data_IF_796721929262
#
_entry.id   IF_796721929262
#
_cell.length_a   1.000
_cell.length_b   1.000
_cell.length_c   1.000
_cell.angle_alpha   90.00
_cell.angle_beta   90.00
_cell.angle_gamma   90.00
#
_symmetry.space_group_name_H-M   'P 1'
#
loop_
_entity.id
_entity.type
_entity.pdbx_description
1 polymer ?
#
# COMPACT_ATOMS: atom_id res chain seq x y z
N UNK A 1 -24.48 -12.32 -1.73
CA UNK A 1 -23.69 -13.18 -2.32
C UNK A 1 -22.58 -12.49 -2.90
N UNK A 2 -21.51 -12.76 -2.93
CA UNK A 2 -20.22 -11.92 -4.01
C UNK A 2 -19.95 -12.74 -4.93
N UNK A 3 -19.90 -12.16 -6.11
CA UNK A 3 -19.02 -12.72 -7.36
C UNK A 3 -17.67 -12.26 -7.46
N UNK A 4 -17.06 -13.15 -7.42
CA UNK A 4 -15.42 -12.73 -7.70
C UNK A 4 -15.02 -13.83 -8.35
N UNK A 5 -13.95 -12.73 -9.29
CA UNK A 5 -12.98 -12.84 -10.75
C UNK A 5 -11.80 -12.75 -10.28
N UNK A 6 -10.93 -13.15 -10.80
CA UNK A 6 -10.24 -13.19 -11.56
C UNK A 6 -9.30 -12.05 -12.77
N UNK A 7 -9.11 -10.93 -12.70
CA UNK A 7 -8.32 -9.84 -13.88
C UNK A 7 -7.21 -9.51 -13.62
N UNK A 8 -7.32 -8.62 -14.56
CA UNK A 8 -6.46 -7.20 -14.58
C UNK A 8 -6.70 -6.01 -14.01
N UNK A 9 -6.64 -5.39 -12.87
CA UNK A 9 -7.40 -3.99 -12.61
C UNK A 9 -6.60 -2.74 -13.83
N UNK A 10 -6.61 -2.86 -14.48
CA UNK A 10 -5.69 -2.02 -15.76
C UNK A 10 -6.83 -2.68 -17.00
N UNK A 11 -7.30 -3.63 -17.20
CA UNK A 11 -9.08 -3.96 -18.01
C UNK A 11 -10.11 -5.30 -17.00
N UNK A 12 -11.00 -4.12 -16.34
CA UNK A 12 -11.90 -4.95 -15.65
C UNK A 12 -12.79 -5.61 -16.42
N UNK A 13 -13.40 -6.87 -16.31
CA UNK A 13 -14.15 -7.10 -17.18
C UNK A 13 -15.42 -7.12 -16.52
N UNK A 14 -16.03 -5.73 -16.72
CA UNK A 14 -17.38 -5.27 -16.58
C UNK A 14 -17.21 -3.96 -17.76
N UNK A 15 -18.77 -4.14 -18.33
CA UNK A 15 -18.82 -2.84 -19.50
C UNK A 15 -18.51 -1.66 -18.49
N UNK A 16 -18.52 -0.71 -19.20
CA UNK A 16 -18.86 1.07 -18.86
C UNK A 16 -19.95 1.34 -17.74
N UNK A 17 -19.89 2.14 -16.83
CA UNK A 17 -21.38 2.74 -16.06
C UNK A 17 -21.83 1.08 -15.49
N UNK A 18 -21.06 0.63 -15.11
CA UNK A 18 -21.80 -0.48 -14.24
C UNK A 18 -22.07 -0.38 -12.76
N UNK A 19 -21.09 0.07 -12.47
CA UNK A 19 -20.82 0.20 -11.10
C UNK A 19 -21.26 1.36 -10.32
N UNK A 20 -22.24 1.64 -9.07
CA UNK A 20 -22.12 3.22 -8.60
C UNK A 20 -21.01 2.90 -7.38
N UNK A 21 -20.22 2.45 -6.61
CA UNK A 21 -18.88 2.33 -5.84
C UNK A 21 -17.88 1.29 -5.97
N UNK A 22 -16.89 2.10 -6.50
CA UNK A 22 -15.48 1.30 -6.31
C UNK A 22 -14.42 1.51 -5.64
N UNK A 23 -13.82 0.35 -4.65
CA UNK A 23 -12.97 0.36 -4.02
C UNK A 23 -11.56 -0.64 -3.73
N UNK A 24 -11.00 0.29 -3.23
CA UNK A 24 -9.31 -0.55 -3.67
C UNK A 24 -8.67 -0.35 -2.39
N UNK A 25 -7.76 -1.45 -1.75
CA UNK A 25 -7.21 -1.38 -0.52
C UNK A 25 -5.92 -1.85 -0.67
N UNK A 26 -5.08 -0.65 -1.38
CA UNK A 26 -3.52 -0.43 -1.23
C UNK A 26 -3.31 -1.33 -2.50
N UNK A 27 -4.42 -1.17 -3.66
CA UNK A 27 -4.10 -1.99 -5.02
C UNK A 27 -3.69 -0.86 -5.82
N UNK A 28 -4.48 0.61 -5.82
CA UNK A 28 -4.35 1.65 -7.14
C UNK A 28 -2.92 2.06 -6.33
N UNK A 29 -2.16 2.61 -7.16
CA UNK A 29 -0.57 2.98 -6.90
C UNK A 29 -0.46 3.89 -7.47
N UNK A 30 1.01 5.05 -7.47
CA UNK A 30 1.13 5.71 -8.94
C UNK A 30 1.63 5.21 -9.84
N UNK A 31 2.06 4.13 -9.69
CA UNK A 31 2.67 2.94 -11.28
C UNK A 31 1.64 2.17 -11.26
N UNK A 32 0.15 2.45 -11.39
CA UNK A 32 -0.69 1.93 -12.27
C UNK A 32 -2.07 3.32 -12.46
N UNK A 33 -1.23 3.69 -13.14
CA UNK A 33 -2.43 5.21 -13.50
C UNK A 33 -3.52 4.48 -14.35
N UNK A 34 -3.43 3.30 -15.45
CA UNK A 34 -4.48 2.60 -15.85
C UNK A 34 -5.53 1.88 -15.33
N UNK A 35 -5.02 1.81 -14.07
CA UNK A 35 -5.96 1.07 -13.05
C UNK A 35 -7.17 2.22 -12.68
N UNK A 36 -6.61 3.57 -12.47
CA UNK A 36 -7.86 4.41 -11.74
C UNK A 36 -8.47 4.49 -12.92
N UNK A 37 -8.05 4.82 -14.36
CA UNK A 37 -8.57 5.00 -15.32
C UNK A 37 -9.90 4.02 -15.78
N UNK A 38 -9.49 2.94 -15.88
CA UNK A 38 -10.48 1.67 -16.10
C UNK A 38 -11.44 1.78 -14.69
N UNK A 39 -11.07 1.78 -13.71
CA UNK A 39 -12.27 2.01 -12.52
C UNK A 39 -13.17 3.17 -12.98
N UNK A 40 -12.47 4.36 -13.33
CA UNK A 40 -13.79 4.95 -13.64
C UNK A 40 -14.82 4.90 -14.77
N UNK A 41 -14.16 4.20 -16.13
CA UNK A 41 -14.98 3.36 -16.94
C UNK A 41 -15.89 3.02 -16.88
N UNK A 42 -16.09 1.91 -15.46
CA UNK A 42 -16.76 0.82 -14.99
C UNK A 42 -17.78 1.80 -14.39
N UNK A 43 -17.50 2.53 -13.64
CA UNK A 43 -18.11 3.66 -12.78
C UNK A 43 -19.25 4.35 -13.46
N UNK A 44 -20.79 4.34 -12.90
CA UNK A 44 -21.92 5.39 -13.73
C UNK A 44 -21.51 6.77 -13.26
N UNK A 45 -21.75 7.79 -14.09
CA UNK A 45 -21.64 9.16 -13.70
C UNK A 45 -22.59 9.29 -12.39
N UNK A 46 -21.70 10.01 -11.82
CA UNK A 46 -21.68 10.08 -10.06
C UNK A 46 -21.44 9.10 -9.22
N UNK A 47 -20.85 8.12 -10.01
CA UNK A 47 -20.15 6.93 -8.99
C UNK A 47 -19.28 7.39 -8.50
N UNK A 48 -18.69 6.51 -7.22
CA UNK A 48 -17.99 7.00 -6.15
C UNK A 48 -16.68 5.99 -6.07
N UNK A 49 -14.77 6.33 -6.45
CA UNK A 49 -14.32 5.89 -5.89
C UNK A 49 -13.69 6.00 -4.32
N UNK A 50 -13.38 4.61 -3.86
CA UNK A 50 -12.87 5.37 -2.71
C UNK A 50 -11.21 4.31 -2.39
N UNK A 51 -10.25 4.86 -1.96
CA UNK A 51 -9.04 3.64 -2.06
C UNK A 51 -8.17 4.52 -0.55
N UNK A 52 -7.19 3.53 -0.22
CA UNK A 52 -6.66 3.50 0.69
C UNK A 52 -5.34 2.86 0.08
N UNK A 53 -4.02 4.49 0.39
CA UNK A 53 -2.79 3.91 0.27
C UNK A 53 -1.56 4.60 1.42
N UNK A 54 -0.63 4.32 1.16
CA UNK A 54 0.33 4.31 2.04
C UNK A 54 0.68 5.98 2.35
N UNK A 55 0.75 6.31 3.31
CA UNK A 55 0.77 7.70 4.02
C UNK A 55 1.88 7.54 4.21
N UNK A 56 2.70 8.85 4.85
CA UNK A 56 3.75 9.47 5.50
C UNK A 56 4.57 7.82 6.21
N UNK A 57 4.99 7.04 5.76
CA UNK A 57 5.35 5.89 6.36
C UNK A 57 6.70 6.17 7.01
N UNK A 58 7.66 7.17 6.39
CA UNK A 58 8.98 7.29 7.49
C UNK A 58 8.39 8.42 8.37
N UNK A 59 7.68 9.31 8.96
CA UNK A 59 6.81 9.16 9.89
C UNK A 59 6.41 8.45 10.74
N UNK A 60 5.60 7.93 10.20
CA UNK A 60 4.61 6.87 11.35
C UNK A 60 5.92 6.48 12.34
N UNK A 61 4.73 6.14 13.80
CA UNK A 61 5.72 5.63 14.93
C UNK A 61 6.12 4.56 14.24
N UNK A 62 5.69 3.39 13.71
CA UNK A 62 5.93 2.12 12.75
C UNK A 62 6.55 2.46 12.10
N UNK A 63 7.09 3.14 11.79
CA UNK A 63 8.23 3.27 10.54
C UNK A 63 9.67 2.16 10.23
N UNK A 64 10.24 1.91 11.50
CA UNK A 64 11.42 1.42 11.81
C UNK A 64 11.08 -0.37 11.21
N UNK A 65 9.80 -0.64 10.74
CA UNK A 65 8.98 -1.99 10.64
C UNK A 65 9.64 -1.96 9.19
N UNK A 66 9.65 -0.85 8.13
CA UNK A 66 10.04 -1.10 7.03
C UNK A 66 11.80 -0.84 6.44
N UNK A 67 12.62 -0.53 7.64
CA UNK A 67 13.81 -0.50 7.50
C UNK A 67 14.64 -1.70 6.91
N UNK A 68 14.47 -2.75 6.87
CA UNK A 68 14.97 -3.71 6.90
C UNK A 68 14.58 -3.90 4.66
N UNK A 69 13.42 -2.92 4.31
CA UNK A 69 13.36 -2.87 2.68
C UNK A 69 14.55 -1.84 2.19
N UNK A 70 14.90 -1.21 3.14
CA UNK A 70 16.22 -0.20 2.86
C UNK A 70 17.70 -0.89 2.81
N UNK A 71 17.66 -2.28 3.13
CA UNK A 71 19.05 -2.71 3.09
C UNK A 71 19.45 -2.98 1.70
N UNK A 72 18.98 -3.23 0.95
CA UNK A 72 18.91 -3.22 -0.94
C UNK A 72 19.98 -1.84 -1.35
N UNK A 73 21.53 -2.21 -1.86
CA UNK A 73 22.10 -1.25 -1.85
C UNK A 73 21.50 -0.40 -3.34
N UNK A 74 20.61 -1.15 -4.03
CA UNK A 74 20.68 -0.59 -5.17
C UNK A 74 19.38 -1.04 -5.39
N UNK A 75 17.63 -0.24 -5.49
CA UNK A 75 16.67 -0.50 -5.84
C UNK A 75 16.90 -0.69 -7.67
N UNK A 76 16.13 -2.00 -8.16
CA UNK A 76 15.76 -2.40 -9.32
C UNK A 76 14.59 -2.60 -9.89
N UNK A 77 14.16 -2.32 -9.17
CA UNK A 77 12.55 -2.20 -9.14
C UNK A 77 11.85 -0.39 -9.20
N UNK A 78 11.65 -0.07 -10.03
CA UNK A 78 11.42 1.55 -10.03
C UNK A 78 10.42 1.62 -9.52
N UNK A 79 9.69 1.24 -8.78
CA UNK A 79 8.10 1.36 -8.50
C UNK A 79 8.06 0.83 -6.97
N UNK A 80 8.85 0.71 -6.51
CA UNK A 80 9.03 0.91 -4.52
C UNK A 80 9.02 2.37 -3.95
N UNK A 81 10.00 3.10 -5.09
CA UNK A 81 9.83 4.52 -4.19
C UNK A 81 8.36 5.44 -4.55
N UNK A 82 7.59 4.92 -5.25
CA UNK A 82 6.31 5.30 -5.93
C UNK A 82 5.38 4.59 -4.93
N UNK A 83 5.11 3.62 -4.68
CA UNK A 83 4.42 2.96 -3.80
C UNK A 83 3.63 3.91 -2.84
N UNK A 84 4.77 4.88 -2.43
CA UNK A 84 4.31 6.15 -1.41
C UNK A 84 3.83 7.20 -1.80
N UNK A 85 3.88 7.50 -3.62
CA UNK A 85 3.62 8.32 -4.06
C UNK A 85 2.59 9.31 -3.17
N UNK A 86 1.45 8.46 -3.61
CA UNK A 86 -0.12 9.23 -3.19
C UNK A 86 -0.02 9.44 -1.96
N UNK A 87 0.34 9.05 -1.35
CA UNK A 87 0.38 9.28 0.25
C UNK A 87 0.96 11.25 0.56
N UNK A 88 1.57 11.86 -0.66
CA UNK A 88 2.10 12.93 -0.40
C UNK A 88 1.13 14.07 -0.69
N UNK A 89 0.84 15.19 0.29
CA UNK A 89 0.04 15.84 0.22
C UNK A 89 -0.04 16.93 -1.05
N UNK A 90 -1.25 16.70 -1.66
CA UNK A 90 -2.09 17.11 -2.68
C UNK A 90 -1.70 16.28 -4.01
N UNK A 91 -0.92 15.10 -3.54
CA UNK A 91 -0.32 13.98 -5.17
C UNK A 91 -1.63 13.20 -5.04
N UNK A 92 -2.26 12.49 -3.97
CA UNK A 92 -3.37 11.75 -4.28
C UNK A 92 -4.59 12.55 -4.96
N UNK A 93 -4.71 13.60 -4.34
CA UNK A 93 -5.83 14.65 -5.20
C UNK A 93 -5.28 14.60 -6.48
N UNK A 94 -4.49 15.13 -6.71
CA UNK A 94 -4.31 15.35 -8.19
C UNK A 94 -4.03 14.08 -9.26
N UNK A 95 -3.62 12.95 -8.95
CA UNK A 95 -4.12 11.77 -9.18
C UNK A 95 -5.42 11.65 -9.22
N UNK A 96 -6.32 11.64 -8.42
CA UNK A 96 -7.95 11.30 -8.90
C UNK A 96 -8.36 12.66 -10.03
N UNK A 97 -7.75 13.92 -9.85
CA UNK A 97 -8.32 14.71 -10.86
C UNK A 97 -7.95 14.68 -12.42
N UNK A 98 -6.62 14.08 -12.55
CA UNK A 98 -6.20 13.52 -13.78
C UNK A 98 -6.95 12.40 -14.12
N UNK A 99 -7.42 11.44 -13.67
CA UNK A 99 -7.45 10.32 -13.64
C UNK A 99 -9.71 10.69 -14.37
N UNK A 100 -10.10 12.22 -14.20
CA UNK A 100 -11.19 12.38 -14.14
C UNK A 100 -12.17 12.11 -12.73
N UNK A 101 -11.85 12.40 -12.06
CA UNK A 101 -12.97 12.16 -10.71
C UNK A 101 -12.44 13.62 -10.11
N UNK A 102 -13.44 14.12 -9.30
CA UNK A 102 -13.41 15.31 -8.07
C UNK A 102 -13.29 14.85 -7.06
N UNK A 103 -11.93 15.16 -6.58
CA UNK A 103 -11.40 14.64 -5.01
C UNK A 103 -13.00 15.22 -3.84
N UNK A 104 -13.42 14.35 -3.16
CA UNK A 104 -14.53 14.80 -1.98
C UNK A 104 -13.94 14.52 -1.02
N UNK A 105 -12.85 13.68 -0.34
CA UNK A 105 -12.58 13.40 1.05
C UNK A 105 -11.68 13.10 1.12
N UNK A 106 -10.57 13.11 1.36
CA UNK A 106 -9.15 12.88 2.33
C UNK A 106 -9.25 12.96 3.91
N UNK A 107 -8.98 11.08 4.86
CA UNK A 107 -8.69 10.85 5.59
C UNK A 107 -7.64 9.99 6.25
N UNK A 108 -7.14 10.39 7.12
CA UNK A 108 -6.52 9.19 8.04
C UNK A 108 -6.91 8.11 8.17
N UNK A 109 -6.07 6.99 7.99
CA UNK A 109 -6.49 5.55 8.23
C UNK A 109 -5.89 5.20 9.74
N UNK A 110 -5.95 4.74 10.64
CA UNK A 110 -4.89 3.90 11.37
C UNK A 110 -4.83 2.51 10.93
N UNK A 111 -3.98 2.21 10.71
CA UNK A 111 -3.08 1.10 10.25
C UNK A 111 -2.41 0.53 11.04
N UNK A 112 -2.38 -0.96 12.22
CA UNK A 112 -1.63 -1.51 12.84
C UNK A 112 -0.78 -2.70 12.07
N UNK A 113 0.44 -2.96 11.98
CA UNK A 113 0.82 -4.41 12.01
C UNK A 113 1.38 -4.49 13.03
N UNK A 114 0.87 -6.23 13.36
CA UNK A 114 1.03 -6.96 14.67
C UNK A 114 1.90 -8.44 14.17
N UNK A 115 2.57 -8.46 14.76
CA UNK A 115 3.50 -9.82 14.78
C UNK A 115 3.64 -10.59 16.16
N UNK A 116 3.53 -12.07 16.54
CA UNK A 116 3.77 -12.37 17.73
C UNK A 116 5.00 -12.07 18.86
N UNK A 117 6.01 -12.09 17.68
CA UNK A 117 7.10 -12.16 18.36
C UNK A 117 8.07 -11.57 16.84
N UNK A 118 9.54 -11.49 17.60
CA UNK A 118 10.56 -10.94 16.26
C UNK A 118 10.97 -12.02 15.25
N UNK A 119 10.73 -13.25 15.57
CA UNK A 119 10.82 -13.95 14.49
C UNK A 119 9.98 -14.44 13.72
N UNK A 120 8.45 -13.97 13.69
CA UNK A 120 7.42 -14.02 13.21
C UNK A 120 7.36 -13.23 12.36
N UNK A 121 7.66 -11.98 12.99
CA UNK A 121 8.19 -10.23 12.14
C UNK A 121 9.00 -10.72 10.69
N UNK A 122 10.28 -11.24 11.07
CA UNK A 122 11.39 -11.15 9.98
C UNK A 122 10.61 -12.57 9.18
N UNK A 123 10.13 -13.45 9.31
CA UNK A 123 9.82 -14.47 8.34
C UNK A 123 8.41 -13.66 7.71
N UNK A 124 7.34 -13.10 8.31
CA UNK A 124 6.14 -12.19 7.86
C UNK A 124 7.03 -11.15 6.57
N UNK A 125 8.01 -10.30 7.26
CA UNK A 125 8.55 -9.72 6.35
C UNK A 125 9.61 -10.22 4.73
N UNK A 126 10.48 -11.02 5.11
CA UNK A 126 10.91 -12.00 4.10
C UNK A 126 10.08 -12.34 3.11
N UNK A 127 8.92 -12.70 3.54
CA UNK A 127 7.85 -12.95 2.37
C UNK A 127 7.05 -12.15 1.76
N UNK A 128 7.40 -10.80 2.09
CA UNK A 128 7.08 -9.37 0.54
C UNK A 128 7.58 -9.36 0.24
N UNK A 129 6.92 -8.85 -0.80
CA UNK A 129 7.46 -8.22 -2.46
C UNK A 129 8.82 -7.28 -1.95
N UNK A 130 8.63 -6.52 -1.11
CA UNK A 130 9.71 -5.33 -1.00
C UNK A 130 10.79 -5.66 -0.41
N UNK A 131 11.04 -6.44 0.85
CA UNK A 131 12.27 -7.34 0.89
C UNK A 131 12.99 -8.40 -0.13
N UNK A 132 12.23 -8.33 -1.29
CA UNK A 132 12.99 -9.44 -2.25
C UNK A 132 14.49 -9.33 -2.43
N UNK A 133 14.63 -7.43 -2.94
CA UNK A 133 15.97 -7.00 -3.59
C UNK A 133 16.86 -6.91 -1.86
N UNK A 134 16.17 -6.67 -0.88
CA UNK A 134 17.23 -6.76 0.20
C UNK A 134 17.62 -7.66 0.46
N UNK A 135 17.07 -9.01 0.47
CA UNK A 135 17.14 -10.83 0.72
C UNK A 135 18.25 -11.20 -0.85
N UNK A 136 17.68 -10.85 -2.09
CA UNK A 136 18.92 -11.12 -2.82
C UNK A 136 20.52 -10.18 -2.89
N UNK A 137 20.49 -8.72 -2.07
CA UNK A 137 21.97 -8.28 -1.54
C UNK A 137 22.53 -8.60 -0.90
N UNK A 138 21.71 -9.23 0.36
CA UNK A 138 22.57 -9.58 2.47
C UNK A 138 22.23 -11.30 2.09
N UNK A 139 21.71 -11.29 0.94
CA UNK A 139 21.06 -12.79 1.60
C UNK A 139 20.33 -13.47 2.78
N UNK A 140 19.52 -14.27 2.57
CA UNK A 140 18.13 -14.70 3.57
C UNK A 140 18.65 -14.71 4.91
N UNK A 141 19.60 -15.50 5.03
CA UNK A 141 20.17 -15.54 6.60
C UNK A 141 20.41 -14.23 7.28
N UNK A 142 21.10 -13.73 6.54
CA UNK A 142 21.18 -12.03 6.88
C UNK A 142 20.56 -11.37 7.18
N UNK A 143 19.56 -11.26 6.26
CA UNK A 143 18.17 -10.54 6.21
C UNK A 143 17.81 -11.07 7.06
N UNK A 144 17.33 -12.19 7.74
CA UNK A 144 16.10 -13.08 9.07
C UNK A 144 17.18 -12.35 10.18
N UNK A 145 18.95 -12.53 10.28
CA UNK A 145 19.39 -12.22 11.64
C UNK A 145 18.72 -10.81 11.85
N UNK A 146 19.02 -9.97 10.96
CA UNK A 146 18.97 -8.80 11.25
C UNK A 146 17.92 -7.92 11.44
N UNK A 147 16.77 -8.85 10.73
CA UNK A 147 15.56 -7.99 11.38
C UNK A 147 14.66 -8.71 12.38
N UNK A 148 15.31 -10.27 12.56
CA UNK A 148 14.75 -10.20 14.36
C UNK A 148 16.06 -9.45 15.08
N UNK A 149 16.86 -9.01 15.29
CA UNK A 149 17.45 -8.00 15.87
C UNK A 149 16.94 -6.90 15.85
N UNK A 150 16.56 -6.39 14.88
CA UNK A 150 15.49 -5.05 14.65
C UNK A 150 14.38 -4.93 15.49
N UNK A 151 13.80 -6.11 15.75
CA UNK A 151 12.14 -6.17 16.12
C UNK A 151 12.81 -6.56 17.84
N UNK A 152 13.97 -6.73 17.97
CA UNK A 152 13.84 -7.16 19.05
C UNK A 152 13.86 -6.15 20.35
N UNK A 153 14.45 -5.10 19.47
CA UNK A 153 14.49 -3.67 19.81
C UNK A 153 13.05 -2.51 20.83
N UNK A 154 11.86 -3.53 19.93
CA UNK A 154 10.68 -3.18 19.53
C UNK A 154 9.76 -4.13 20.71
N UNK A 155 10.16 -5.25 21.21
CA UNK A 155 9.68 -5.78 21.96
C UNK A 155 9.29 -5.36 23.48
N UNK A 156 7.58 -5.77 23.64
CA UNK A 156 7.64 -5.03 25.12
C UNK A 156 6.36 -6.26 25.71
N UNK A 157 6.95 -6.30 27.30
CA UNK A 157 6.41 -7.34 27.97
C UNK A 157 4.97 -7.84 27.49
N UNK A 158 4.64 -9.18 27.90
CA UNK A 158 3.30 -9.38 27.48
C UNK A 158 2.37 -8.92 26.57
N UNK A 159 2.77 -7.77 25.09
CA UNK A 159 2.67 -7.38 24.21
C UNK A 159 2.78 -7.71 22.73
N UNK A 160 1.98 -7.90 21.92
CA UNK A 160 2.27 -8.11 20.40
C UNK A 160 3.32 -7.21 20.02
N UNK A 161 4.03 -7.17 19.16
CA UNK A 161 5.16 -6.77 18.40
C UNK A 161 4.20 -5.55 17.37
N UNK A 162 4.35 -4.48 17.56
CA UNK A 162 3.09 -3.83 17.09
C UNK A 162 3.60 -2.21 16.07
N UNK A 163 3.77 -1.91 15.37
CA UNK A 163 4.24 -0.87 14.50
C UNK A 163 2.59 -0.03 14.12
N UNK A 164 2.24 1.24 14.45
CA UNK A 164 1.39 1.47 13.96
C UNK A 164 1.91 2.37 12.20
N UNK A 165 1.07 2.53 11.35
CA UNK A 165 1.55 2.80 10.08
C UNK A 165 0.18 3.93 9.69
N UNK A 166 0.61 5.21 9.16
CA UNK A 166 -0.06 6.18 8.81
C UNK A 166 -0.73 5.61 7.01
N UNK A 167 -1.77 5.33 6.80
CA UNK A 167 -2.52 5.44 5.67
C UNK A 167 -3.41 6.17 5.46
N UNK A 168 -3.61 6.57 3.74
CA UNK A 168 -4.50 7.80 3.59
C UNK A 168 -5.77 7.24 3.06
N UNK A 169 -7.11 7.64 2.93
CA UNK A 169 -7.98 7.31 2.42
C UNK A 169 -8.34 8.44 1.71
N UNK A 170 -8.70 8.38 0.13
CA UNK A 170 -9.18 8.94 -0.60
C UNK A 170 -10.57 8.60 -0.67
N UNK A 171 -11.41 9.49 -1.14
CA UNK A 171 -12.83 9.41 -2.28
C UNK A 171 -13.15 10.37 -3.01
N UNK A 172 -13.34 9.67 -4.63
CA UNK A 172 -13.34 10.64 -5.30
C UNK A 172 -14.54 10.34 -6.37
N UNK A 173 -15.33 11.34 -6.95
CA UNK A 173 -16.66 11.54 -7.73
C UNK A 173 -16.17 11.54 -8.80
N UNK A 174 -16.79 10.33 -9.91
CA UNK A 174 -17.32 10.43 -11.53
C UNK A 174 -17.50 11.90 -11.88
N UNK A 175 -16.88 13.11 -12.52
CA UNK A 175 -17.23 13.50 -13.31
C UNK A 175 -17.48 13.58 -14.74
#
# INVERSE_FOLDING_TARGET
QADIRVGDMNDLPWGDDTFDVATSFRGIWGTTPDAITDVRRVLRPGGRVAMTVWGNVGKSPGAWMFAPFLWARETQIDNQAQMVSLGRPGVGEAFLTEAGFEPDERFIVPFFMEYADPEAYARGLAASGPAYEAIQNIGEAEFHDRAVALAADHVRDGLPLRAEIELFGYVGVKV
#
